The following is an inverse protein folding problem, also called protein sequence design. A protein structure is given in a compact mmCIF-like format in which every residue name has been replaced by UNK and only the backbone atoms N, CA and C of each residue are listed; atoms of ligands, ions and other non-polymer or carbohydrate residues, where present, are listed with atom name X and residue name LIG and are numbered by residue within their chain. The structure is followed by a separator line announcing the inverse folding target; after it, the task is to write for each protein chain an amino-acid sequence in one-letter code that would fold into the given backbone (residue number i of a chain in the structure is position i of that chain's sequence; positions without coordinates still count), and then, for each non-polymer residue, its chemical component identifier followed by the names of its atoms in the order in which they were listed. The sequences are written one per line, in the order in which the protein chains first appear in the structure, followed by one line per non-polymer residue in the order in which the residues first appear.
data_IF_743777235645
#
_entry.id   IF_743777235645
#
_cell.length_a   1.000
_cell.length_b   1.000
_cell.length_c   1.000
_cell.angle_alpha   90.00
_cell.angle_beta   90.00
_cell.angle_gamma   90.00
#
_symmetry.space_group_name_H-M   'P 1'
#
loop_
_entity.id
_entity.type
_entity.pdbx_description
1 polymer ?
#
# COMPACT_ATOMS: atom_id res chain seq x y z
N UNK A 1 -29.13 -1.23 4.15
CA UNK A 1 -28.06 0.11 3.87
C UNK A 1 -28.53 1.33 3.60
N UNK A 2 -28.63 2.05 4.55
CA UNK A 2 -29.07 3.75 4.08
C UNK A 2 -27.85 4.48 3.68
N UNK A 3 -27.78 5.00 2.70
CA UNK A 3 -26.15 5.70 2.42
C UNK A 3 -26.23 7.15 3.19
N UNK A 4 -24.99 7.18 3.88
CA UNK A 4 -24.59 8.37 5.16
C UNK A 4 -24.93 9.95 4.02
N UNK A 5 -25.93 10.59 4.63
CA UNK A 5 -26.16 11.56 4.34
C UNK A 5 -24.67 12.62 4.03
N UNK A 6 -23.54 12.69 4.80
CA UNK A 6 -22.74 13.04 4.63
C UNK A 6 -21.78 12.76 2.97
N UNK A 7 -22.09 11.57 2.64
CA UNK A 7 -20.87 11.38 1.69
C UNK A 7 -22.17 11.42 0.82
N UNK A 8 -23.36 11.19 0.31
CA UNK A 8 -23.87 12.03 -0.68
C UNK A 8 -23.85 13.13 -1.18
N UNK A 9 -23.96 14.15 0.23
CA UNK A 9 -23.39 15.66 -0.22
C UNK A 9 -21.54 15.66 -0.74
N UNK A 10 -20.91 14.80 0.01
CA UNK A 10 -19.50 15.01 -0.35
C UNK A 10 -19.82 14.41 -2.39
N UNK A 11 -20.21 13.46 -2.63
CA UNK A 11 -20.15 13.51 -3.92
C UNK A 11 -21.28 14.46 -4.61
N UNK A 12 -22.27 14.74 -4.05
CA UNK A 12 -22.80 16.02 -5.27
C UNK A 12 -22.46 17.20 -5.61
N UNK A 13 -21.53 17.80 -4.13
CA UNK A 13 -20.79 19.05 -4.27
C UNK A 13 -19.67 18.73 -5.11
N UNK A 14 -19.01 17.44 -5.60
CA UNK A 14 -17.78 17.51 -6.23
C UNK A 14 -18.26 16.70 -7.52
N UNK A 15 -19.36 16.76 -7.53
CA UNK A 15 -20.43 16.35 -9.20
C UNK A 15 -19.20 16.61 -10.64
N UNK A 16 -19.21 16.41 -11.29
CA UNK A 16 -18.37 16.25 -13.08
C UNK A 16 -16.96 16.58 -12.49
N UNK A 17 -15.90 16.55 -11.04
CA UNK A 17 -15.31 16.81 -10.67
C UNK A 17 -14.00 15.33 -11.11
N UNK A 18 -13.26 15.94 -11.76
CA UNK A 18 -12.01 14.33 -12.31
C UNK A 18 -10.86 14.99 -12.29
N UNK A 19 -9.78 14.28 -12.22
CA UNK A 19 -8.49 14.39 -11.33
C UNK A 19 -7.56 14.25 -12.83
N UNK A 20 -6.57 15.26 -13.41
CA UNK A 20 -6.30 15.73 -15.04
C UNK A 20 -4.68 15.50 -14.40
N UNK A 21 -3.76 14.85 -15.18
CA UNK A 21 -2.20 15.02 -15.69
C UNK A 21 -1.98 15.23 -17.06
N UNK A 22 -1.20 16.43 -17.26
CA UNK A 22 -1.00 16.59 -18.99
C UNK A 22 -2.26 16.86 -19.43
N UNK A 23 -3.90 16.82 -19.46
CA UNK A 23 -4.70 17.21 -20.08
C UNK A 23 -5.25 16.14 -20.15
N UNK A 24 -5.36 14.45 -19.95
CA UNK A 24 -5.66 12.95 -19.35
C UNK A 24 -6.32 12.83 -17.94
N UNK A 25 -7.31 12.15 -17.58
CA UNK A 25 -7.82 11.35 -16.76
C UNK A 25 -6.74 10.76 -15.92
N UNK A 26 -6.78 10.65 -14.52
CA UNK A 26 -5.39 9.89 -14.04
C UNK A 26 -5.76 8.54 -13.78
N UNK A 27 -5.29 7.83 -13.43
CA UNK A 27 -5.91 6.51 -12.23
C UNK A 27 -5.33 7.21 -11.07
N UNK A 28 -6.48 7.42 -10.34
CA UNK A 28 -6.13 8.07 -9.14
C UNK A 28 -6.55 6.78 -7.95
N UNK A 29 -5.09 6.07 -8.15
CA UNK A 29 -5.20 5.16 -7.15
C UNK A 29 -5.07 5.39 -5.75
N UNK A 30 -5.70 4.67 -4.42
CA UNK A 30 -5.89 4.92 -3.24
C UNK A 30 -5.58 3.80 -2.34
N UNK A 31 -5.07 4.05 -1.16
CA UNK A 31 -4.69 2.48 0.05
C UNK A 31 -5.48 3.44 1.43
N UNK A 32 -5.42 2.82 2.41
CA UNK A 32 -6.19 2.61 4.11
C UNK A 32 -4.97 3.60 4.41
N UNK A 33 -3.60 3.13 4.75
CA UNK A 33 -2.33 3.79 5.45
C UNK A 33 -1.25 3.71 4.74
N UNK A 34 -0.69 4.57 4.51
CA UNK A 34 0.94 4.43 4.04
C UNK A 34 1.97 3.70 5.23
N UNK A 35 1.77 4.14 6.34
CA UNK A 35 2.98 3.99 7.43
C UNK A 35 4.04 5.00 7.09
N UNK A 36 3.94 6.26 6.64
CA UNK A 36 4.02 7.29 6.94
C UNK A 36 4.75 7.48 5.23
N UNK A 37 5.08 6.91 4.09
CA UNK A 37 5.33 7.27 3.08
C UNK A 37 4.66 6.56 2.21
N UNK A 38 3.70 7.15 0.62
CA UNK A 38 3.57 6.58 0.03
C UNK A 38 4.05 6.15 -1.01
N UNK A 39 3.78 5.18 -1.98
CA UNK A 39 4.75 4.28 -2.68
C UNK A 39 4.51 4.71 -4.49
N UNK A 40 5.68 4.86 -4.78
CA UNK A 40 5.60 4.60 -6.36
C UNK A 40 4.96 3.69 -7.19
N UNK A 41 4.38 4.00 -8.08
CA UNK A 41 3.52 2.82 -9.21
C UNK A 41 4.75 2.31 -9.52
N UNK A 42 5.68 2.42 -10.04
CA UNK A 42 7.09 1.89 -10.19
C UNK A 42 7.51 0.21 -9.09
N UNK A 43 7.51 0.81 -7.69
CA UNK A 43 7.95 0.13 -6.86
C UNK A 43 6.81 -1.43 -6.45
N UNK A 44 5.90 -0.74 -6.98
CA UNK A 44 4.38 -1.56 -6.70
C UNK A 44 4.00 -2.60 -7.76
N UNK A 45 4.13 -1.90 -8.99
CA UNK A 45 3.58 -2.36 -10.45
C UNK A 45 4.70 -2.19 -11.40
N UNK A 46 5.80 -1.86 -11.31
CA UNK A 46 6.39 -1.64 -12.22
C UNK A 46 6.59 -0.80 -13.14
N UNK A 47 5.44 0.15 -13.05
CA UNK A 47 5.09 1.36 -13.66
C UNK A 47 5.60 2.75 -13.59
N UNK A 48 6.16 3.45 -14.74
CA UNK A 48 6.91 4.52 -14.15
C UNK A 48 5.62 5.81 -14.24
N UNK A 49 4.94 6.44 -13.30
CA UNK A 49 3.89 6.85 -13.34
C UNK A 49 4.12 8.34 -13.00
N UNK A 50 4.43 9.41 -13.34
CA UNK A 50 4.82 10.72 -12.90
C UNK A 50 4.09 11.26 -11.86
N UNK A 51 2.82 11.20 -11.37
CA UNK A 51 1.96 11.92 -10.80
C UNK A 51 1.63 10.67 -9.48
N UNK A 52 2.97 9.34 -9.25
CA UNK A 52 2.44 8.20 -8.64
C UNK A 52 3.58 8.25 -8.29
N UNK A 53 4.63 9.18 -7.99
CA UNK A 53 5.88 9.36 -7.03
C UNK A 53 6.30 8.42 -5.93
N UNK A 54 5.36 8.09 -5.21
CA UNK A 54 5.81 8.91 -3.90
C UNK A 54 5.73 9.98 -3.12
N UNK A 55 4.83 10.27 -1.67
CA UNK A 55 5.50 11.64 -0.94
C UNK A 55 5.27 10.94 0.17
N UNK A 56 6.03 11.26 1.39
CA UNK A 56 6.51 11.26 2.78
C UNK A 56 4.88 11.89 2.98
N UNK A 57 4.30 11.05 4.16
CA UNK A 57 3.07 10.93 4.38
C UNK A 57 2.74 11.14 6.58
N UNK A 58 3.94 12.19 7.11
CA UNK A 58 3.49 12.45 8.40
C UNK A 58 1.99 11.97 9.15
N UNK A 59 0.87 12.05 8.46
CA UNK A 59 -0.49 12.39 8.86
C UNK A 59 -0.90 11.31 9.47
N UNK A 60 -0.39 9.96 8.83
CA UNK A 60 -0.91 8.61 9.10
C UNK A 60 -0.58 7.91 10.49
N UNK A 61 0.50 8.21 11.04
CA UNK A 61 1.29 7.45 11.90
C UNK A 61 0.62 7.65 13.16
N UNK A 62 -0.20 8.30 13.45
CA UNK A 62 -1.20 8.23 14.99
C UNK A 62 -2.43 7.93 14.73
N UNK A 63 -2.60 6.78 13.79
CA UNK A 63 -4.15 6.34 13.44
C UNK A 63 -4.34 5.12 14.02
N UNK A 64 -5.64 5.13 14.69
CA UNK A 64 -5.66 3.38 15.05
C UNK A 64 -5.62 2.73 13.85
N UNK A 65 -5.18 1.25 14.29
CA UNK A 65 -4.59 0.48 13.03
C UNK A 65 -3.15 0.06 11.91
N UNK A 66 -2.23 1.91 12.14
CA UNK A 66 -0.92 2.35 12.05
C UNK A 66 0.36 1.54 11.98
N UNK A 67 -0.10 0.13 12.74
CA UNK A 67 0.64 -0.66 13.37
C UNK A 67 0.11 -1.94 13.01
N UNK A 68 0.94 -3.34 12.75
CA UNK A 68 0.46 -4.65 12.74
C UNK A 68 1.78 -5.52 13.37
N UNK A 69 1.00 -6.55 13.77
CA UNK A 69 1.67 -7.48 13.83
C UNK A 69 1.35 -9.14 14.14
N UNK A 70 2.06 -9.57 13.57
CA UNK A 70 1.14 -11.13 13.11
C UNK A 70 2.55 -12.02 13.35
N UNK A 71 2.60 -13.26 14.27
CA UNK A 71 3.35 -14.26 14.16
C UNK A 71 2.95 -15.31 12.97
N UNK A 72 3.77 -15.84 11.91
CA UNK A 72 3.47 -17.02 11.33
C UNK A 72 4.58 -18.32 10.73
N UNK A 73 4.71 -19.25 11.19
CA UNK A 73 4.83 -20.33 11.21
C UNK A 73 5.46 -20.71 9.63
N UNK A 74 6.79 -20.84 9.52
CA UNK A 74 7.46 -21.47 8.32
C UNK A 74 6.58 -22.29 7.54
N UNK A 75 5.65 -23.56 8.24
CA UNK A 75 5.14 -24.75 7.63
C UNK A 75 3.92 -23.46 6.62
N UNK A 76 3.31 -22.56 7.89
CA UNK A 76 2.22 -22.26 6.86
C UNK A 76 2.35 -21.37 5.90
N UNK A 77 3.75 -20.57 5.81
CA UNK A 77 4.04 -19.67 4.59
C UNK A 77 4.41 -20.85 3.89
N UNK A 78 5.10 -21.46 3.64
CA UNK A 78 5.55 -22.55 2.48
C UNK A 78 3.76 -23.13 1.54
N UNK A 79 3.23 -23.49 2.79
CA UNK A 79 1.63 -23.81 2.60
C UNK A 79 0.81 -22.95 1.50
N UNK A 80 1.12 -21.41 2.20
CA UNK A 80 0.60 -20.57 1.19
C UNK A 80 1.10 -19.95 -0.20
N UNK A 81 2.25 -20.15 -0.32
CA UNK A 81 3.29 -19.86 -1.07
C UNK A 81 2.97 -21.35 -2.32
N UNK A 82 3.27 -22.37 -2.12
CA UNK A 82 3.02 -23.82 -2.98
C UNK A 82 1.17 -23.35 -3.40
N UNK A 83 0.38 -23.37 -2.66
CA UNK A 83 -0.71 -22.77 -3.17
C UNK A 83 -0.84 -21.76 -4.29
N UNK A 84 -0.10 -20.08 -4.42
CA UNK A 84 0.25 -19.34 -5.18
C UNK A 84 1.04 -19.77 -6.20
N UNK A 85 1.56 -21.22 -6.33
CA UNK A 85 2.31 -21.55 -7.24
C UNK A 85 3.78 -21.76 -7.08
N UNK A 86 4.00 -20.93 -6.23
CA UNK A 86 5.41 -21.01 -6.23
C UNK A 86 6.10 -22.24 -5.04
N UNK A 87 7.55 -22.80 -5.79
CA UNK A 87 8.03 -24.09 -5.63
C UNK A 87 9.13 -23.48 -4.14
N UNK A 88 7.98 -23.32 -3.47
CA UNK A 88 8.89 -23.14 -1.76
C UNK A 88 8.64 -24.67 -1.09
N UNK A 89 9.54 -25.09 -0.89
CA UNK A 89 9.69 -26.64 -0.36
C UNK A 89 10.89 -26.81 0.84
N UNK A 90 10.77 -27.06 2.67
CA UNK A 90 11.40 -27.28 3.43
C UNK A 90 11.80 -25.99 3.38
N UNK A 91 11.16 -25.01 3.89
CA UNK A 91 11.51 -23.50 4.20
C UNK A 91 12.48 -23.47 5.95
N UNK A 92 13.31 -22.91 6.10
CA UNK A 92 14.41 -22.77 7.38
C UNK A 92 14.76 -21.42 7.84
N UNK A 93 14.38 -20.82 6.68
CA UNK A 93 15.36 -19.03 7.17
C UNK A 93 14.51 -18.20 5.71
N UNK A 94 14.45 -17.20 5.98
CA UNK A 94 14.26 -15.83 5.13
C UNK A 94 15.12 -14.47 5.89
N UNK A 95 15.60 -13.43 4.77
CA UNK A 95 16.22 -12.56 4.62
C UNK A 95 15.73 -11.54 3.68
N UNK A 96 15.46 -9.99 4.56
CA UNK A 96 15.31 -9.13 3.47
C UNK A 96 16.46 -9.19 2.60
N UNK A 97 16.11 -9.17 0.96
CA UNK A 97 17.12 -9.25 0.34
C UNK A 97 17.45 -7.11 -0.45
N UNK A 98 16.03 -6.49 -0.67
CA UNK A 98 16.49 -5.68 -1.21
C UNK A 98 14.70 -4.64 -0.49
N UNK A 99 15.41 -3.46 -0.14
CA UNK A 99 14.72 -2.20 0.75
C UNK A 99 14.33 -1.00 -0.26
N UNK A 100 13.49 -0.30 -0.51
CA UNK A 100 13.34 0.67 -1.25
C UNK A 100 13.70 2.18 -0.34
N UNK A 101 13.75 3.48 -0.94
CA UNK A 101 14.13 4.54 0.35
C UNK A 101 12.82 5.00 1.08
N UNK A 102 11.28 4.16 0.79
CA UNK A 102 10.42 4.39 1.71
C UNK A 102 10.29 3.73 2.87
N UNK A 103 11.39 2.39 3.01
CA UNK A 103 11.39 1.56 4.10
C UNK A 103 10.51 0.09 3.69
N UNK A 104 9.65 -0.05 2.44
CA UNK A 104 9.14 -1.07 2.09
C UNK A 104 10.16 -1.99 1.75
N UNK A 105 10.13 -3.31 2.11
CA UNK A 105 10.55 -4.10 1.33
C UNK A 105 10.36 -4.47 0.01
N UNK A 106 11.46 -4.41 -0.74
CA UNK A 106 10.80 -4.97 -2.23
C UNK A 106 11.00 -6.45 -2.55
N UNK A 107 12.13 -7.25 -2.08
CA UNK A 107 12.47 -8.66 -2.33
C UNK A 107 12.98 -9.08 -0.83
N UNK A 108 12.84 -10.61 -0.67
CA UNK A 108 12.50 -11.57 0.16
C UNK A 108 13.17 -12.50 -0.22
N UNK A 109 14.19 -13.26 0.35
CA UNK A 109 14.85 -14.73 -0.28
C UNK A 109 14.76 -15.24 1.38
N UNK A 110 13.78 -16.80 0.50
CA UNK A 110 13.50 -17.93 1.56
C UNK A 110 15.09 -19.09 1.38
N UNK A 111 15.51 -19.23 2.40
CA UNK A 111 16.66 -20.73 2.44
C UNK A 111 15.37 -22.19 2.27
N UNK A 112 15.55 -22.82 1.21
CA UNK A 112 14.38 -23.77 1.29
C UNK A 112 15.38 -25.41 0.89
N UNK A 113 14.89 -26.14 0.53
CA UNK A 113 15.45 -27.64 0.58
C UNK A 113 16.30 -27.72 -0.60
N UNK A 114 15.61 -27.29 -1.68
CA UNK A 114 16.40 -27.49 -3.16
C UNK A 114 17.12 -26.31 -3.40
N UNK A 115 17.67 -25.19 -2.39
CA UNK A 115 18.20 -23.88 -2.71
C UNK A 115 17.43 -22.59 -1.99
N UNK A 116 17.80 -21.64 -2.43
CA UNK A 116 17.61 -19.87 -2.05
C UNK A 116 16.30 -19.93 -2.95
N UNK A 117 14.84 -19.26 -3.24
CA UNK A 117 13.39 -19.17 -3.42
C UNK A 117 13.71 -17.40 -2.89
N UNK A 118 13.79 -16.80 -4.25
CA UNK A 118 13.75 -15.28 -4.06
C UNK A 118 12.62 -14.85 -4.46
N UNK A 119 11.76 -14.13 -4.03
CA UNK A 119 10.16 -12.90 -4.77
C UNK A 119 10.07 -11.81 -4.02
N UNK A 120 9.56 -11.11 -5.12
CA UNK A 120 9.08 -9.94 -4.62
C UNK A 120 7.98 -9.99 -2.97
N UNK A 121 8.34 -8.85 -2.47
CA UNK A 121 7.57 -8.60 -1.32
C UNK A 121 6.07 -8.61 -1.25
N UNK A 122 5.61 -7.97 -2.70
CA UNK A 122 4.35 -7.86 -3.18
C UNK A 122 3.62 -9.40 -3.45
N UNK A 123 4.34 -10.28 -4.20
CA UNK A 123 4.03 -11.52 -4.71
C UNK A 123 4.13 -12.56 -3.03
N UNK A 124 4.85 -12.46 -1.99
CA UNK A 124 4.94 -12.72 -0.94
C UNK A 124 3.37 -12.39 -0.05
N UNK A 125 3.01 -11.20 -0.06
CA UNK A 125 1.88 -10.41 0.81
C UNK A 125 0.62 -11.14 -0.35
N UNK A 126 0.33 -10.87 -1.79
CA UNK A 126 0.17 -11.47 -2.12
C UNK A 126 -0.41 -12.57 -1.88
N UNK A 127 0.31 -13.75 -1.73
CA UNK A 127 0.19 -15.44 -1.60
C UNK A 127 -0.02 -15.38 0.13
N UNK A 128 0.13 -14.77 0.79
CA UNK A 128 0.12 -14.85 1.96
C UNK A 128 -1.57 -14.51 2.59
N UNK A 129 -1.39 -13.40 1.96
CA UNK A 129 -2.89 -12.35 2.01
C UNK A 129 -3.40 -10.89 2.79
N UNK A 130 -3.71 -10.31 1.47
CA UNK A 130 -3.77 -9.00 2.45
C UNK A 130 -4.28 -8.19 3.63
N UNK A 131 -4.74 -9.40 4.63
CA UNK A 131 -5.48 -8.99 5.84
C UNK A 131 -4.70 -9.29 7.01
N UNK A 132 -3.34 -10.64 6.26
CA UNK A 132 -2.44 -11.14 7.38
C UNK A 132 -1.00 -10.39 7.26
N UNK A 133 -0.73 -10.07 5.57
CA UNK A 133 0.20 -9.01 5.55
C UNK A 133 -0.23 -7.61 4.77
N UNK A 134 -0.61 -7.23 6.14
CA UNK A 134 -1.25 -5.39 5.29
C UNK A 134 -0.59 -4.44 4.67
N UNK A 135 0.57 -4.76 4.77
CA UNK A 135 1.50 -4.07 3.75
C UNK A 135 2.92 -4.46 3.38
N UNK A 136 3.66 -3.77 2.79
CA UNK A 136 5.38 -4.09 2.42
C UNK A 136 6.17 -3.32 3.17
N UNK A 137 5.74 -2.96 4.42
CA UNK A 137 6.42 -1.80 4.84
C UNK A 137 6.47 -2.50 6.59
N UNK A 138 7.35 -3.74 6.44
CA UNK A 138 7.40 -4.44 7.96
C UNK A 138 9.13 -4.96 8.25
N UNK A 139 8.96 -5.13 9.18
CA UNK A 139 10.41 -6.04 9.57
C UNK A 139 9.74 -7.38 10.13
N UNK A 140 11.03 -8.74 10.09
CA UNK A 140 10.67 -9.57 11.07
C UNK A 140 11.71 -9.98 11.85
N UNK A 141 11.52 -11.01 13.54
CA UNK A 141 12.32 -11.66 13.75
C UNK A 141 12.12 -12.93 13.71
N UNK A 142 12.69 -13.65 13.50
CA UNK A 142 13.02 -15.37 13.51
C UNK A 142 12.94 -15.92 14.90
N UNK A 143 11.96 -16.68 15.23
CA UNK A 143 12.52 -17.57 16.91
C UNK A 143 12.35 -19.23 16.59
N UNK A 144 12.67 -19.89 15.93
CA UNK A 144 12.64 -21.38 15.84
C UNK A 144 11.95 -21.24 14.33
N UNK A 145 10.78 -22.22 14.07
CA UNK A 145 9.88 -21.98 12.61
C UNK A 145 8.91 -20.97 12.47
N UNK A 146 9.04 -19.92 13.61
CA UNK A 146 7.95 -18.87 14.01
C UNK A 146 8.78 -17.40 13.30
N UNK A 147 8.28 -16.81 12.59
CA UNK A 147 8.48 -15.14 12.06
C UNK A 147 7.23 -14.68 12.83
N UNK A 148 7.52 -13.65 13.30
CA UNK A 148 7.10 -12.46 14.22
C UNK A 148 7.23 -11.41 12.84
N UNK A 149 6.23 -11.13 12.17
CA UNK A 149 6.58 -9.81 11.43
C UNK A 149 6.02 -8.58 12.17
N UNK A 150 6.83 -7.15 12.43
CA UNK A 150 6.11 -6.06 12.73
C UNK A 150 5.84 -5.22 11.47
N UNK A 151 4.85 -4.51 11.23
CA UNK A 151 4.80 -3.77 10.36
C UNK A 151 3.98 -2.69 10.22
N UNK A 152 3.58 -1.32 9.84
CA UNK A 152 3.22 -0.14 9.26
C UNK A 152 2.08 -0.12 7.97
N UNK A 153 1.46 0.79 8.07
CA UNK A 153 0.41 0.68 7.25
C UNK A 153 -0.42 -0.45 7.09
N UNK A 154 -1.92 0.10 5.63
CA UNK A 154 -2.38 -1.58 5.30
C UNK A 154 -2.36 -0.88 4.03
N UNK A 155 -2.56 -1.42 2.65
CA UNK A 155 -2.59 -1.18 1.34
C UNK A 155 -1.08 -1.28 0.34
N UNK A 156 -1.75 -1.22 -1.01
CA UNK A 156 -0.56 -1.07 -1.35
C UNK A 156 0.59 0.01 -1.57
N UNK A 157 -0.48 1.53 -0.79
CA UNK A 157 1.12 2.11 -0.24
C UNK A 157 0.64 3.60 -1.66
N UNK A 158 0.24 3.21 -3.04
CA UNK A 158 0.44 3.94 -4.20
C UNK A 158 -0.89 5.41 -3.76
N UNK A 159 -0.33 6.45 -4.32
CA UNK A 159 -1.62 7.72 -4.41
C UNK A 159 -1.85 7.70 -3.16
N UNK A 160 -3.36 7.98 -2.70
CA UNK A 160 -3.44 8.79 -2.02
C UNK A 160 -3.94 8.16 -0.60
N UNK A 161 -3.22 8.31 0.44
CA UNK A 161 -3.79 7.69 1.73
C UNK A 161 -4.76 7.91 2.58
N UNK A 162 -5.61 7.60 2.66
CA UNK A 162 -6.87 7.30 3.25
C UNK A 162 -6.95 8.16 4.58
N UNK A 163 -6.14 7.82 5.36
CA UNK A 163 -5.88 7.77 6.85
C UNK A 163 -5.11 9.01 6.94
N UNK A 164 -4.14 9.29 6.59
CA UNK A 164 -3.75 10.67 6.05
C UNK A 164 -4.26 12.14 5.67
N UNK A 165 -5.15 11.84 4.36
CA UNK A 165 -6.62 12.35 4.12
C UNK A 165 -7.43 12.97 5.24
N UNK A 166 -7.75 12.29 5.94
CA UNK A 166 -8.71 11.94 7.16
C UNK A 166 -7.95 13.32 8.28
N UNK A 167 -6.73 12.90 8.52
CA UNK A 167 -5.70 13.70 9.53
C UNK A 167 -5.62 15.21 8.86
N UNK A 168 -5.42 15.72 7.39
CA UNK A 168 -5.29 16.70 6.71
C UNK A 168 -6.31 17.44 6.49
N UNK A 169 -7.65 16.48 6.67
CA UNK A 169 -8.97 17.37 6.18
C UNK A 169 -9.27 17.81 8.04
N UNK A 170 -8.67 17.08 9.04
CA UNK A 170 -9.09 17.74 10.53
C UNK A 170 -7.79 18.72 10.72
N UNK A 171 -7.15 18.59 10.03
CA UNK A 171 -6.05 20.18 10.05
C UNK A 171 -6.47 21.04 8.95
N UNK A 172 -7.55 21.14 8.46
CA UNK A 172 -8.02 21.96 8.09
C UNK A 172 -7.61 22.16 6.43
N UNK A 173 -7.29 21.57 5.98
CA UNK A 173 -6.64 21.76 4.46
C UNK A 173 -8.35 21.03 3.62
N UNK A 174 -8.44 21.36 2.54
CA UNK A 174 -9.56 21.33 2.12
C UNK A 174 -8.90 20.16 0.50
N UNK A 175 -9.73 19.39 0.11
CA UNK A 175 -10.20 18.19 -0.40
C UNK A 175 -9.12 18.66 -2.12
N UNK A 176 -8.75 19.74 -2.76
CA UNK A 176 -8.15 19.34 -3.56
C UNK A 176 -6.56 20.21 -3.31
N UNK A 177 -6.70 20.36 -2.24
CA UNK A 177 -5.37 20.91 -1.31
C UNK A 177 -4.54 19.49 -0.75
N UNK A 178 -5.35 18.37 -0.41
CA UNK A 178 -5.23 17.03 0.04
C UNK A 178 -4.63 16.02 -1.46
N UNK A 179 -6.00 16.75 -2.75
CA UNK A 179 -5.12 15.84 -3.60
C UNK A 179 -4.46 15.99 -4.42
N UNK A 180 -3.68 17.19 -4.35
CA UNK A 180 -2.63 17.59 -4.77
C UNK A 180 -1.26 17.54 -3.94
N UNK A 181 -1.33 17.12 -2.79
CA UNK A 181 -0.54 16.47 -2.15
C UNK A 181 -0.08 15.01 -2.34
N UNK A 182 -1.07 14.22 -2.88
CA UNK A 182 -0.73 13.43 -2.83
C UNK A 182 -0.83 12.69 -4.31
N UNK A 183 -0.99 13.64 -5.20
CA UNK A 183 -0.96 13.08 -6.82
C UNK A 183 -0.17 14.35 -7.16
N UNK A 184 0.97 14.87 -7.22
CA UNK A 184 2.09 15.86 -7.48
C UNK A 184 1.73 16.42 -9.32
N UNK A 185 1.49 17.62 -9.18
CA UNK A 185 1.24 18.29 -10.55
C UNK A 185 -0.31 17.38 -11.17
N UNK A 186 -1.51 16.43 -10.84
CA UNK A 186 -2.51 16.86 -10.79
C UNK A 186 -3.39 18.18 -10.61
N UNK A 187 -4.35 18.72 -11.12
CA UNK A 187 -5.06 19.42 -10.57
C UNK A 187 -6.69 18.93 -11.44
N UNK A 188 -7.66 19.38 -10.34
CA UNK A 188 -8.94 19.01 -10.68
C UNK A 188 -9.25 19.58 -11.67
N UNK A 189 -10.46 18.88 -12.55
CA UNK A 189 -10.79 19.56 -13.84
C UNK A 189 -12.57 19.14 -13.63
N UNK A 190 -13.33 19.76 -14.50
CA UNK A 190 -14.90 19.52 -14.60
C UNK A 190 -14.86 18.92 -15.77
N UNK A 191 -15.26 17.66 -15.92
CA UNK A 191 -16.08 17.64 -17.10
C UNK A 191 -17.68 18.08 -17.97
N UNK A 192 -17.62 18.24 -18.85
CA UNK A 192 -19.23 18.93 -18.99
C UNK A 192 -20.08 17.61 -19.06
N UNK A 193 -20.77 17.56 -18.35
CA UNK A 193 -21.98 16.36 -18.69
C UNK A 193 -22.30 16.61 -19.98
N UNK A 194 -22.19 15.21 -20.72
CA UNK A 194 -23.13 14.86 -22.19
C UNK A 194 -24.32 15.24 -21.65
N UNK A 195 -25.08 16.61 -22.46
CA UNK A 195 -26.68 16.32 -22.52
C UNK A 195 -27.57 15.49 -22.65
#
# INVERSE_FOLDING_TARGET
DIEDSRAFRAVSETAGEVLVYGGSIIQAFYHSNCGGHTESAENVWGADIPYLQGVECRYCLHTPSSRWEIVLPLKKIESLLKSSGFQASGLKGVRISRINRSGRVMEMTFSAAKGELTMSAVNFRKAIGYTVIKSTNFTFRQKGDDLLFSGSGNGHGVGLCQWGSKQRAGDGFNYREILAYYYPGVHVAKIKQQD
#
